data_IF_621520448916
#
_entry.id   IF_621520448916
#
_cell.length_a   1.000
_cell.length_b   1.000
_cell.length_c   1.000
_cell.angle_alpha   90.00
_cell.angle_beta   90.00
_cell.angle_gamma   90.00
#
_symmetry.space_group_name_H-M   'P 1'
#
loop_
_entity.id
_entity.type
_entity.pdbx_description
1 polymer ?
#
# COMPACT_ATOMS: atom_id res chain seq x y z
N UNK A 1 -40.56 45.77 -13.76
CA UNK A 1 -39.85 45.78 -13.06
C UNK A 1 -39.87 44.29 -12.07
N UNK A 2 -40.91 43.60 -12.22
CA UNK A 2 -41.18 42.18 -11.98
C UNK A 2 -40.88 41.00 -12.82
N UNK A 3 -40.28 41.55 -14.20
CA UNK A 3 -39.62 40.11 -15.25
C UNK A 3 -38.42 40.43 -14.64
N UNK A 4 -37.72 41.56 -13.79
CA UNK A 4 -35.99 41.51 -13.58
C UNK A 4 -35.63 40.15 -12.30
N UNK A 5 -37.05 40.56 -11.19
CA UNK A 5 -36.91 39.31 -10.00
C UNK A 5 -37.30 38.15 -10.03
N UNK A 6 -38.28 38.11 -11.35
CA UNK A 6 -37.88 36.54 -11.59
C UNK A 6 -36.91 35.85 -12.32
N UNK A 7 -35.87 37.04 -13.25
CA UNK A 7 -34.60 35.84 -13.41
C UNK A 7 -33.75 35.88 -12.52
N UNK A 8 -33.69 36.75 -11.84
CA UNK A 8 -32.93 36.69 -10.86
C UNK A 8 -33.44 35.65 -9.89
N UNK A 9 -34.30 34.92 -9.43
CA UNK A 9 -34.72 33.84 -8.72
C UNK A 9 -34.92 32.79 -8.92
N UNK A 10 -34.89 32.49 -10.81
CA UNK A 10 -34.29 31.38 -11.63
C UNK A 10 -32.59 30.80 -11.56
N UNK A 11 -32.13 32.62 -11.21
CA UNK A 11 -30.16 32.16 -11.36
C UNK A 11 -29.92 31.76 -10.06
N UNK A 12 -30.57 31.79 -8.79
CA UNK A 12 -30.70 31.39 -7.66
C UNK A 12 -30.75 30.00 -7.57
N UNK A 13 -32.00 29.80 -7.95
CA UNK A 13 -32.15 28.31 -7.82
C UNK A 13 -30.95 27.55 -8.70
N UNK A 14 -30.79 27.33 -9.81
CA UNK A 14 -30.05 26.72 -10.91
C UNK A 14 -28.46 26.49 -9.90
N UNK A 15 -27.89 27.56 -9.56
CA UNK A 15 -26.64 27.35 -8.38
C UNK A 15 -26.81 26.86 -7.62
N UNK A 16 -27.92 26.48 -6.54
CA UNK A 16 -27.94 25.17 -5.90
C UNK A 16 -28.28 23.55 -6.20
N UNK A 17 -28.34 23.53 -7.29
CA UNK A 17 -28.40 22.33 -7.79
C UNK A 17 -26.73 21.49 -8.32
N UNK A 18 -25.88 22.13 -7.90
CA UNK A 18 -24.12 22.25 -8.44
C UNK A 18 -23.29 21.27 -7.64
N UNK A 19 -23.73 21.63 -6.53
CA UNK A 19 -22.75 20.74 -5.37
C UNK A 19 -23.62 19.68 -4.74
N UNK A 20 -24.06 18.96 -5.32
CA UNK A 20 -23.91 17.31 -4.30
C UNK A 20 -22.44 17.43 -3.86
N UNK A 21 -22.39 17.84 -2.69
CA UNK A 21 -21.07 17.52 -1.99
C UNK A 21 -20.75 15.82 -1.80
N UNK A 22 -20.18 15.09 -2.68
CA UNK A 22 -20.14 14.07 -2.79
C UNK A 22 -18.97 13.82 -1.65
N UNK A 23 -18.84 13.87 -0.47
CA UNK A 23 -18.15 13.24 0.47
C UNK A 23 -17.27 11.73 0.38
N UNK A 24 -17.77 11.32 -0.98
CA UNK A 24 -16.74 10.40 -1.27
C UNK A 24 -15.17 10.28 -1.97
N UNK A 25 -14.68 10.40 -0.89
CA UNK A 25 -13.13 10.04 -0.51
C UNK A 25 -12.98 9.02 -0.90
N UNK A 26 -12.69 8.69 -2.13
CA UNK A 26 -12.60 7.48 -2.77
C UNK A 26 -11.04 6.96 -2.52
N UNK A 27 -11.28 5.61 -1.03
CA UNK A 27 -10.03 5.35 -0.44
C UNK A 27 -9.33 5.19 -1.77
N UNK A 28 -8.38 5.66 -1.96
CA UNK A 28 -7.44 4.77 -2.95
C UNK A 28 -7.44 3.15 -2.66
N UNK A 29 -7.53 2.74 -3.89
CA UNK A 29 -7.96 1.44 -4.39
C UNK A 29 -6.70 0.62 -3.52
N UNK A 30 -6.54 0.30 -2.52
CA UNK A 30 -4.87 -0.53 -1.55
C UNK A 30 -4.68 -1.84 -2.33
N UNK A 31 -4.23 -1.78 -3.54
CA UNK A 31 -3.45 -2.57 -4.53
C UNK A 31 -3.49 -3.85 -3.78
N UNK A 32 -3.92 -5.00 -3.41
CA UNK A 32 -4.04 -5.72 -2.81
C UNK A 32 -2.69 -6.74 -3.32
N UNK A 33 -1.65 -7.41 -2.98
CA UNK A 33 -0.51 -7.77 -3.23
C UNK A 33 -0.70 -9.40 -2.08
N UNK A 34 0.03 -10.15 -2.96
CA UNK A 34 0.35 -11.35 -2.57
C UNK A 34 2.09 -11.77 -2.38
N UNK A 35 2.25 -11.56 -1.06
CA UNK A 35 3.23 -11.73 -0.57
C UNK A 35 3.97 -13.33 -0.53
N UNK A 36 4.88 -13.93 -0.69
CA UNK A 36 5.18 -14.99 -0.47
C UNK A 36 7.21 -15.41 -0.71
N UNK A 37 7.19 -15.45 0.67
CA UNK A 37 8.71 -16.18 1.25
C UNK A 37 8.77 -17.53 1.36
N UNK A 38 10.16 -17.80 0.76
CA UNK A 38 10.89 -18.80 0.15
C UNK A 38 12.40 -18.88 0.67
N UNK A 39 12.34 -20.58 1.16
CA UNK A 39 13.85 -20.56 1.67
C UNK A 39 14.32 -19.96 3.42
N UNK A 40 13.19 -19.61 4.18
CA UNK A 40 13.83 -19.43 5.38
C UNK A 40 13.34 -20.63 6.37
N UNK A 41 14.32 -20.96 6.76
CA UNK A 41 13.82 -22.11 7.82
C UNK A 41 13.01 -21.59 8.87
N UNK A 42 12.32 -22.58 9.26
CA UNK A 42 11.36 -21.59 10.84
C UNK A 42 11.97 -21.51 11.80
N UNK A 43 13.09 -22.28 12.33
CA UNK A 43 14.03 -21.95 13.32
C UNK A 43 15.47 -21.78 13.09
N UNK A 44 16.43 -20.36 13.14
CA UNK A 44 17.46 -20.97 13.06
C UNK A 44 18.09 -19.94 14.70
N UNK A 45 19.07 -21.27 14.64
CA UNK A 45 19.79 -21.34 15.62
C UNK A 45 21.66 -21.16 15.70
N UNK A 46 22.15 -20.09 16.07
CA UNK A 46 23.61 -19.42 16.40
C UNK A 46 24.26 -19.20 17.53
N UNK A 47 24.96 -19.54 17.55
CA UNK A 47 26.39 -18.84 18.84
C UNK A 47 26.26 -17.47 18.75
N UNK A 48 26.17 -16.69 20.33
CA UNK A 48 26.20 -15.36 20.78
C UNK A 48 27.25 -14.66 19.88
N UNK A 49 27.15 -13.87 18.91
CA UNK A 49 28.58 -13.10 18.54
C UNK A 49 28.63 -13.80 16.58
N UNK A 50 27.77 -14.78 16.62
CA UNK A 50 28.34 -15.05 15.06
C UNK A 50 27.15 -14.64 14.47
N UNK A 51 27.90 -14.50 13.00
CA UNK A 51 27.19 -14.28 11.87
C UNK A 51 26.65 -14.98 10.87
N UNK A 52 25.42 -15.14 10.16
CA UNK A 52 25.04 -16.18 9.12
C UNK A 52 24.88 -15.43 8.11
N UNK A 53 24.73 -15.97 6.86
CA UNK A 53 24.38 -15.80 5.28
C UNK A 53 22.69 -16.66 5.17
N UNK A 54 21.79 -16.24 5.24
CA UNK A 54 20.65 -16.51 5.15
C UNK A 54 20.25 -16.36 3.73
N UNK A 55 19.50 -17.40 2.77
CA UNK A 55 19.13 -17.27 1.41
C UNK A 55 17.78 -17.48 1.34
N UNK A 56 16.90 -16.51 1.21
CA UNK A 56 15.91 -16.66 1.33
C UNK A 56 15.33 -15.88 -0.07
N UNK A 57 13.82 -16.31 -1.12
CA UNK A 57 13.30 -15.45 -1.72
C UNK A 57 11.85 -14.84 -1.59
N UNK A 58 12.07 -13.81 -1.77
CA UNK A 58 10.59 -13.14 -1.80
C UNK A 58 9.69 -12.44 -3.02
N UNK A 59 8.61 -13.48 -3.03
CA UNK A 59 7.83 -12.90 -4.65
C UNK A 59 6.60 -12.43 -3.95
N UNK A 60 6.41 -10.93 -4.99
CA UNK A 60 5.35 -10.25 -4.83
C UNK A 60 4.42 -10.55 -6.04
N UNK A 61 2.93 -10.54 -5.63
CA UNK A 61 2.24 -10.97 -7.07
C UNK A 61 1.15 -9.79 -6.80
N UNK A 62 0.45 -9.38 -8.05
CA UNK A 62 -0.93 -9.09 -7.77
C UNK A 62 -1.81 -10.00 -7.15
N UNK A 63 -3.34 -9.22 -6.99
CA UNK A 63 -3.98 -10.49 -6.88
C UNK A 63 -4.40 -11.27 -8.13
N UNK A 64 -4.12 -11.10 -8.95
CA UNK A 64 -4.10 -11.54 -10.53
C UNK A 64 -3.42 -12.50 -10.54
N UNK A 65 -2.15 -12.56 -9.87
CA UNK A 65 -1.02 -14.10 -9.85
C UNK A 65 0.27 -13.27 -10.59
N UNK A 66 0.12 -11.57 -11.25
CA UNK A 66 1.08 -11.13 -12.41
C UNK A 66 2.43 -10.47 -11.53
N UNK A 67 3.42 -10.86 -11.60
CA UNK A 67 4.95 -10.85 -10.58
C UNK A 67 4.93 -8.84 -10.71
N UNK A 68 5.12 -8.44 -9.59
CA UNK A 68 5.31 -6.65 -8.88
C UNK A 68 6.77 -6.64 -9.09
N UNK A 69 7.15 -5.38 -9.58
CA UNK A 69 8.27 -4.95 -9.16
C UNK A 69 8.01 -3.71 -8.64
N UNK A 70 9.29 -3.01 -7.66
CA UNK A 70 9.17 -1.79 -7.40
C UNK A 70 8.85 -1.54 -5.92
N UNK A 71 8.45 -2.84 -5.41
CA UNK A 71 7.95 -2.65 -4.07
C UNK A 71 8.88 -3.08 -3.14
N UNK A 72 8.62 -1.84 -2.01
CA UNK A 72 9.90 -1.87 -1.06
C UNK A 72 9.55 -3.33 0.35
N UNK A 73 10.22 -4.22 0.38
CA UNK A 73 10.01 -5.18 1.53
C UNK A 73 10.75 -4.95 2.50
N UNK A 74 10.13 -4.84 4.01
CA UNK A 74 11.48 -4.55 5.11
C UNK A 74 10.93 -6.01 6.04
N UNK A 75 12.03 -6.47 6.32
CA UNK A 75 12.31 -7.95 6.86
C UNK A 75 12.27 -6.96 8.48
N UNK A 76 12.15 -8.21 9.40
CA UNK A 76 12.57 -7.77 10.78
C UNK A 76 12.26 -8.97 11.43
N UNK A 77 13.41 -9.04 12.24
CA UNK A 77 13.18 -10.37 13.92
C UNK A 77 12.15 -10.08 14.64
N UNK A 78 11.21 -11.23 14.89
CA UNK A 78 10.38 -11.13 15.78
C UNK A 78 10.90 -11.89 17.12
N UNK A 79 12.18 -10.82 18.28
CA UNK A 79 12.77 -11.60 18.96
C UNK A 79 13.91 -10.45 19.39
N UNK A 80 14.22 -10.39 20.78
CA UNK A 80 14.95 -9.51 20.99
C UNK A 80 16.39 -9.67 21.01
N UNK A 81 16.65 -10.92 20.20
CA UNK A 81 18.39 -11.65 20.48
C UNK A 81 18.12 -11.65 18.61
N UNK A 82 18.82 -10.84 17.99
CA UNK A 82 19.53 -10.80 16.55
C UNK A 82 19.53 -9.20 15.63
N UNK A 83 19.74 -9.28 14.65
CA UNK A 83 19.80 -8.02 13.29
C UNK A 83 19.80 -8.87 12.22
N UNK A 84 18.81 -8.24 11.50
CA UNK A 84 18.95 -8.82 9.55
C UNK A 84 19.43 -8.02 9.08
N UNK A 85 20.58 -8.20 8.07
CA UNK A 85 20.85 -7.21 7.29
C UNK A 85 21.18 -7.68 5.72
N UNK A 86 20.65 -7.54 4.49
CA UNK A 86 20.14 -5.92 4.81
C UNK A 86 18.64 -5.90 5.14
N UNK A 87 17.73 -5.12 6.33
CA UNK A 87 16.66 -4.65 6.65
C UNK A 87 15.58 -4.89 5.66
N UNK A 88 15.48 -3.89 4.33
CA UNK A 88 15.25 -3.65 3.27
C UNK A 88 15.75 -3.78 1.84
N UNK A 89 14.62 -4.73 1.14
CA UNK A 89 15.34 -4.79 -0.42
C UNK A 89 14.20 -4.07 -1.33
N UNK A 90 14.18 -3.59 -2.47
CA UNK A 90 13.24 -3.90 -3.52
C UNK A 90 13.36 -5.01 -4.49
N UNK A 91 11.93 -5.21 -5.07
CA UNK A 91 11.49 -6.58 -5.77
C UNK A 91 12.55 -5.85 -7.44
N UNK A 92 13.62 -6.73 -7.50
CA UNK A 92 13.65 -7.16 -9.17
C UNK A 92 13.02 -8.11 -9.90
N UNK A 93 13.14 -7.68 -11.33
CA UNK A 93 12.60 -8.44 -12.48
C UNK A 93 11.80 -10.15 -11.99
#
# INVERSE_FOLDING_TARGET
MRKIMFLVLTFFVLFSIGCDDDDSVSSPDSEAYNITITGLPDVLTAPLGSERDIYFVVAVHSNDGIAQQGIEVSLSVVGDIGTVSPLKSITDE
#
